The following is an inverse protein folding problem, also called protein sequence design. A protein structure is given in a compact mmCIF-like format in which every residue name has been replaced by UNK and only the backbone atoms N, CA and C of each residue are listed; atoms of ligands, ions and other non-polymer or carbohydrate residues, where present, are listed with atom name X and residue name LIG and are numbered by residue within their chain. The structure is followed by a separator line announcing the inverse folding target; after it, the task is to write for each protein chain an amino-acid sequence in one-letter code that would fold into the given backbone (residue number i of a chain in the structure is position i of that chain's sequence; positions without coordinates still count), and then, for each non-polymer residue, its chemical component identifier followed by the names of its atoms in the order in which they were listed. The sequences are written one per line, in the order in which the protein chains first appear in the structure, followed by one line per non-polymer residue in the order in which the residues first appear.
data_IF_128295355509
#
_entry.id   IF_128295355509
#
_cell.length_a   1.000
_cell.length_b   1.000
_cell.length_c   1.000
_cell.angle_alpha   90.00
_cell.angle_beta   90.00
_cell.angle_gamma   90.00
#
_symmetry.space_group_name_H-M   'P 1'
#
loop_
_entity.id
_entity.type
_entity.pdbx_description
1 polymer ?
#
# COMPACT_ATOMS: atom_id res chain seq x y z
N UNK A 1 -51.09 54.77 -26.05
CA UNK A 1 -49.84 55.28 -26.46
C UNK A 1 -48.60 55.12 -25.14
N UNK A 2 -47.46 54.98 -25.53
CA UNK A 2 -46.24 54.40 -24.34
C UNK A 2 -45.88 52.95 -24.24
N UNK A 3 -45.34 52.62 -25.34
CA UNK A 3 -43.99 52.05 -25.30
C UNK A 3 -42.97 52.13 -23.76
N UNK A 4 -42.03 51.36 -24.14
CA UNK A 4 -40.64 51.01 -23.59
C UNK A 4 -40.88 50.48 -22.45
N UNK A 5 -39.58 49.29 -21.88
CA UNK A 5 -38.68 48.76 -22.02
C UNK A 5 -38.14 47.66 -21.93
N UNK A 6 -37.89 46.27 -22.93
CA UNK A 6 -37.27 45.31 -23.28
C UNK A 6 -35.89 45.92 -22.66
N UNK A 7 -35.43 44.90 -21.39
CA UNK A 7 -34.04 44.89 -20.49
C UNK A 7 -33.86 43.42 -21.65
N UNK A 8 -32.37 43.57 -22.61
CA UNK A 8 -31.83 42.94 -23.15
C UNK A 8 -31.22 42.32 -21.81
N UNK A 9 -31.36 40.70 -21.56
CA UNK A 9 -29.87 40.67 -20.66
C UNK A 9 -29.08 39.87 -21.22
N UNK A 10 -27.43 40.34 -20.83
CA UNK A 10 -26.40 40.33 -21.95
C UNK A 10 -25.93 38.78 -21.10
N UNK A 11 -25.93 37.37 -22.17
CA UNK A 11 -25.49 36.36 -21.25
C UNK A 11 -23.67 36.60 -21.12
N UNK A 12 -23.49 36.89 -19.89
CA UNK A 12 -21.57 36.86 -19.68
C UNK A 12 -21.51 35.02 -19.82
N UNK A 13 -20.38 34.96 -20.54
CA UNK A 13 -19.96 33.68 -20.65
C UNK A 13 -19.44 33.46 -19.17
N UNK A 14 -20.16 32.09 -18.67
CA UNK A 14 -19.56 31.57 -17.77
C UNK A 14 -18.05 31.33 -17.30
N UNK A 15 -17.49 32.33 -16.62
CA UNK A 15 -16.07 31.98 -16.18
C UNK A 15 -15.95 31.17 -15.73
N UNK A 16 -15.47 29.75 -16.39
CA UNK A 16 -15.05 28.55 -15.84
C UNK A 16 -13.92 28.69 -14.61
N UNK A 17 -14.15 28.86 -13.43
CA UNK A 17 -13.45 28.72 -12.42
C UNK A 17 -12.66 27.96 -12.40
N UNK A 18 -11.24 28.13 -12.63
CA UNK A 18 -9.96 27.21 -12.45
C UNK A 18 -10.43 26.54 -11.43
N UNK A 19 -11.31 25.32 -10.78
CA UNK A 19 -10.97 24.60 -9.67
C UNK A 19 -9.64 24.34 -9.38
N UNK A 20 -9.02 25.15 -8.59
CA UNK A 20 -7.76 24.84 -7.96
C UNK A 20 -7.97 23.03 -7.52
N UNK A 21 -7.39 21.88 -7.66
CA UNK A 21 -7.24 21.00 -7.72
C UNK A 21 -7.20 21.43 -6.60
N UNK A 22 -7.92 19.95 -5.65
CA UNK A 22 -7.75 19.59 -3.74
C UNK A 22 -6.22 19.22 -3.91
N UNK A 23 -5.49 20.21 -3.01
CA UNK A 23 -4.33 19.71 -3.05
C UNK A 23 -3.49 18.55 -2.38
N UNK A 24 -4.71 17.63 -2.07
CA UNK A 24 -4.07 16.09 -1.05
C UNK A 24 -4.28 15.16 -2.42
N UNK A 25 -4.23 14.93 -3.31
CA UNK A 25 -3.39 13.76 -3.98
C UNK A 25 -2.62 12.84 -3.49
N UNK A 26 -3.06 11.88 -2.75
CA UNK A 26 -1.76 10.95 -2.55
C UNK A 26 -1.88 10.16 -2.91
N UNK A 27 -1.15 9.18 -4.17
CA UNK A 27 -1.29 8.42 -5.24
C UNK A 27 -1.91 6.99 -4.80
N UNK A 28 -2.55 5.97 -4.99
CA UNK A 28 -2.92 5.08 -4.34
C UNK A 28 -3.71 5.08 -2.88
N UNK A 29 -4.08 6.16 -2.32
CA UNK A 29 -4.38 6.42 -1.37
C UNK A 29 -5.49 7.65 -1.06
N UNK A 30 -5.53 8.83 -1.25
CA UNK A 30 -6.22 9.82 -1.34
C UNK A 30 -6.16 10.94 -2.85
N UNK A 31 -7.55 11.18 -2.49
CA UNK A 31 -8.29 12.19 -3.98
C UNK A 31 -8.08 11.42 -5.28
N UNK A 32 -8.79 12.11 -5.80
CA UNK A 32 -7.97 11.88 -7.76
C UNK A 32 -6.78 12.11 -8.51
N UNK A 33 -6.08 11.62 -8.93
CA UNK A 33 -5.29 12.05 -9.60
C UNK A 33 -5.41 13.16 -10.54
N UNK A 34 -4.70 14.37 -10.42
CA UNK A 34 -4.43 15.51 -11.26
C UNK A 34 -4.78 14.75 -12.51
N UNK A 35 -6.22 15.69 -13.33
CA UNK A 35 -6.92 15.63 -14.54
C UNK A 35 -7.95 14.65 -14.98
N UNK A 36 -7.68 13.95 -13.76
CA UNK A 36 -9.27 13.19 -13.33
C UNK A 36 -10.17 13.91 -12.70
N UNK A 37 -11.31 13.83 -13.58
CA UNK A 37 -12.39 14.45 -12.67
C UNK A 37 -13.01 13.62 -11.65
N UNK A 38 -13.68 13.97 -10.71
CA UNK A 38 -14.30 13.04 -9.50
C UNK A 38 -15.64 12.80 -10.50
N UNK A 39 -16.54 11.32 -10.34
CA UNK A 39 -17.46 11.11 -11.06
C UNK A 39 -18.67 11.98 -9.98
N UNK A 40 -19.48 12.16 -11.17
CA UNK A 40 -20.38 13.11 -10.74
C UNK A 40 -21.36 12.75 -9.52
N UNK A 41 -21.53 13.44 -8.78
CA UNK A 41 -22.32 13.42 -7.03
C UNK A 41 -20.95 13.45 -6.00
N UNK A 42 -19.97 12.72 -6.43
CA UNK A 42 -18.84 12.64 -5.53
C UNK A 42 -18.47 14.42 -4.85
N UNK A 43 -18.51 14.69 -3.41
CA UNK A 43 -17.91 15.71 -2.88
C UNK A 43 -16.42 15.60 -3.35
N UNK A 44 -15.74 17.24 -3.80
CA UNK A 44 -14.48 17.26 -4.12
C UNK A 44 -14.03 17.35 -3.16
N UNK A 45 -14.19 18.21 -1.78
CA UNK A 45 -13.41 18.08 -0.37
C UNK A 45 -13.68 16.71 -0.05
N UNK A 46 -13.04 16.27 0.52
CA UNK A 46 -13.23 15.12 1.67
C UNK A 46 -13.79 15.86 2.86
N UNK A 47 -15.36 15.66 3.77
CA UNK A 47 -15.82 16.09 4.83
C UNK A 47 -14.78 16.42 5.76
N UNK A 48 -14.48 17.23 5.75
CA UNK A 48 -12.95 17.73 7.45
C UNK A 48 -14.22 16.78 8.37
N UNK A 49 -13.46 16.09 8.93
CA UNK A 49 -13.94 15.17 10.25
C UNK A 49 -13.21 16.67 11.39
N UNK A 50 -14.34 17.45 11.76
CA UNK A 50 -13.91 18.30 12.54
C UNK A 50 -14.45 17.26 13.50
N UNK A 51 -12.98 16.71 14.04
CA UNK A 51 -12.84 16.38 15.38
C UNK A 51 -13.81 17.08 16.20
N UNK A 52 -14.74 16.80 17.20
CA UNK A 52 -15.56 17.29 18.39
C UNK A 52 -14.03 17.42 19.24
N UNK A 53 -13.71 18.92 19.43
CA UNK A 53 -12.81 19.74 20.14
C UNK A 53 -12.13 18.79 20.95
N UNK A 54 -10.55 18.93 21.10
CA UNK A 54 -9.42 18.06 21.64
C UNK A 54 -10.48 18.21 22.95
N UNK A 55 -10.80 16.80 23.76
CA UNK A 55 -11.06 16.30 24.60
C UNK A 55 -10.08 16.49 26.14
N UNK A 56 -9.06 16.92 25.73
CA UNK A 56 -8.05 17.81 26.79
C UNK A 56 -8.39 19.35 26.90
N UNK A 57 -8.49 19.80 25.97
CA UNK A 57 -8.44 21.16 26.08
C UNK A 57 -9.67 21.81 26.43
N UNK A 58 -11.09 21.05 25.65
CA UNK A 58 -12.40 21.47 26.11
C UNK A 58 -13.34 20.91 27.02
N UNK A 59 -12.89 21.71 28.48
CA UNK A 59 -13.95 21.46 29.49
C UNK A 59 -15.54 21.19 28.78
N UNK A 60 -15.70 20.14 28.82
CA UNK A 60 -17.38 19.86 29.21
C UNK A 60 -18.12 20.80 29.21
N UNK A 61 -18.84 21.71 28.03
CA UNK A 61 -19.63 22.25 28.60
C UNK A 61 -20.94 22.28 29.61
N UNK A 62 -20.61 21.24 29.73
CA UNK A 62 -21.84 20.37 30.80
C UNK A 62 -21.53 20.48 32.37
N UNK A 63 -20.15 19.95 32.68
CA UNK A 63 -19.53 20.37 33.88
C UNK A 63 -19.28 21.70 34.51
N UNK A 64 -19.45 23.27 33.09
CA UNK A 64 -19.63 24.03 34.16
C UNK A 64 -20.98 25.13 34.32
N UNK A 65 -22.26 24.31 33.83
CA UNK A 65 -23.24 24.91 34.10
C UNK A 65 -24.27 24.44 34.82
N UNK A 66 -23.25 23.73 35.88
CA UNK A 66 -23.46 23.19 37.45
C UNK A 66 -23.62 23.99 38.93
N UNK A 67 -23.76 25.52 38.36
CA UNK A 67 -23.62 25.88 39.62
C UNK A 67 -24.54 25.68 40.74
N UNK A 68 -24.69 25.09 41.93
CA UNK A 68 -25.39 24.41 42.63
C UNK A 68 -26.25 25.29 42.94
N UNK A 69 -27.50 25.61 42.31
CA UNK A 69 -28.95 26.07 42.87
C UNK A 69 -29.18 25.40 44.40
N UNK A 70 -29.08 26.98 45.27
CA UNK A 70 -29.49 26.33 46.36
C UNK A 70 -30.73 25.75 46.76
N UNK A 71 -30.86 24.58 46.63
CA UNK A 71 -32.04 24.10 46.93
C UNK A 71 -31.45 23.44 48.57
N UNK A 72 -32.44 24.00 49.05
CA UNK A 72 -32.04 23.47 50.59
C UNK A 72 -32.56 21.94 50.88
N UNK A 73 -32.09 20.91 50.10
CA UNK A 73 -33.04 19.93 50.82
C UNK A 73 -33.13 19.10 52.07
N UNK A 74 -34.28 18.86 52.41
CA UNK A 74 -34.45 18.51 54.06
C UNK A 74 -33.94 16.89 54.05
N UNK A 75 -33.76 16.69 52.76
CA UNK A 75 -34.20 15.13 52.84
C UNK A 75 -32.88 14.66 53.02
N UNK A 76 -32.05 13.29 53.56
CA UNK A 76 -31.02 12.57 53.84
C UNK A 76 -30.16 11.87 52.54
N UNK A 77 -31.53 11.68 51.63
CA UNK A 77 -31.36 10.93 50.48
C UNK A 77 -30.85 11.78 49.56
N UNK A 78 -31.20 13.02 49.14
CA UNK A 78 -30.94 14.54 48.64
C UNK A 78 -29.84 14.78 48.81
N UNK A 79 -29.47 14.73 50.13
CA UNK A 79 -28.16 15.07 50.41
C UNK A 79 -26.91 14.14 50.08
N UNK A 80 -26.84 13.04 49.97
CA UNK A 80 -26.25 11.63 49.68
C UNK A 80 -25.95 11.75 47.81
N UNK A 81 -27.05 11.88 46.98
CA UNK A 81 -27.10 12.17 45.91
C UNK A 81 -25.99 14.19 45.33
N UNK A 82 -26.36 14.48 46.23
CA UNK A 82 -25.70 15.85 46.46
C UNK A 82 -24.36 15.58 46.23
N UNK A 83 -23.93 14.86 47.64
CA UNK A 83 -22.62 14.49 47.79
C UNK A 83 -22.12 13.34 46.81
N UNK A 84 -22.51 12.67 46.10
CA UNK A 84 -21.79 11.89 45.16
C UNK A 84 -22.25 12.71 44.02
N UNK A 85 -22.98 13.85 43.62
CA UNK A 85 -22.65 14.66 42.72
C UNK A 85 -21.44 15.16 42.83
N UNK A 86 -20.87 15.90 43.54
CA UNK A 86 -19.78 16.47 43.55
C UNK A 86 -18.49 15.69 43.67
N UNK A 87 -18.82 14.58 44.38
CA UNK A 87 -17.55 13.34 44.13
C UNK A 87 -17.32 13.12 42.60
N UNK A 88 -18.40 12.62 41.99
CA UNK A 88 -17.86 12.48 40.72
C UNK A 88 -17.76 13.53 39.62
N UNK A 89 -18.00 14.70 39.82
CA UNK A 89 -17.50 16.04 39.48
C UNK A 89 -15.83 16.55 39.65
N UNK A 90 -15.39 16.80 40.80
CA UNK A 90 -14.02 15.90 41.22
C UNK A 90 -13.47 15.49 40.50
N UNK A 91 -13.93 13.69 40.28
CA UNK A 91 -13.12 12.72 39.49
C UNK A 91 -13.19 12.93 38.61
N UNK A 92 -14.18 13.89 37.48
CA UNK A 92 -13.78 14.23 35.68
C UNK A 92 -12.61 15.31 36.11
N UNK A 93 -13.12 16.11 36.69
CA UNK A 93 -11.71 17.39 36.71
C UNK A 93 -10.23 16.46 36.79
N UNK A 94 -10.27 15.64 37.64
CA UNK A 94 -8.90 15.16 38.45
C UNK A 94 -8.31 14.12 37.36
N UNK A 95 -9.23 13.36 36.17
CA UNK A 95 -9.18 12.63 35.00
C UNK A 95 -8.86 13.91 33.88
N UNK A 96 -9.60 14.96 33.85
CA UNK A 96 -9.28 15.32 32.28
C UNK A 96 -7.87 16.52 32.60
N UNK A 97 -7.59 16.49 33.87
CA UNK A 97 -6.18 17.71 34.17
C UNK A 97 -5.46 16.59 34.02
N UNK A 98 -5.30 15.18 34.62
CA UNK A 98 -4.17 13.77 33.51
C UNK A 98 -4.60 13.88 32.38
N UNK A 99 -5.74 13.88 31.63
CA UNK A 99 -5.03 13.78 30.31
C UNK A 99 -4.47 14.44 29.56
N UNK A 100 -4.71 16.37 29.92
CA UNK A 100 -4.02 17.29 29.64
C UNK A 100 -2.53 17.29 29.65
N UNK A 101 -2.10 16.58 31.47
CA UNK A 101 -1.04 16.42 31.26
C UNK A 101 -0.20 15.83 30.51
N UNK A 102 -0.83 14.18 30.13
CA UNK A 102 -0.32 13.23 29.57
C UNK A 102 0.01 13.81 27.84
N UNK A 103 -1.15 14.39 27.55
CA UNK A 103 -1.05 14.94 25.98
C UNK A 103 0.14 16.12 25.74
N UNK A 104 0.27 17.00 26.96
CA UNK A 104 1.52 17.84 26.86
C UNK A 104 2.89 17.41 27.04
N UNK A 105 3.18 16.18 27.92
CA UNK A 105 4.38 15.27 28.01
C UNK A 105 4.74 14.67 26.68
N UNK A 106 3.51 13.87 26.29
CA UNK A 106 3.63 13.48 25.04
C UNK A 106 4.16 14.14 23.62
N UNK A 107 3.65 15.75 23.99
CA UNK A 107 4.28 16.30 22.58
C UNK A 107 4.73 16.93 22.91
N UNK A 108 5.69 17.42 23.64
CA UNK A 108 7.05 17.71 24.24
C UNK A 108 8.10 16.58 23.86
N UNK A 109 7.77 15.09 23.88
CA UNK A 109 8.45 13.98 23.16
C UNK A 109 8.58 13.96 22.55
N UNK A 110 7.56 14.45 21.73
CA UNK A 110 7.67 14.51 19.66
C UNK A 110 8.64 15.74 19.36
N UNK A 111 8.19 16.71 20.46
CA UNK A 111 8.62 18.23 19.56
C UNK A 111 10.80 17.49 19.92
N UNK A 112 11.15 17.42 21.51
CA UNK A 112 12.29 16.79 21.64
C UNK A 112 13.07 15.43 20.53
N UNK A 113 12.06 14.45 19.76
CA UNK A 113 12.37 13.61 19.05
C UNK A 113 13.04 14.15 17.63
N UNK A 114 11.86 15.07 17.13
CA UNK A 114 11.96 16.03 15.82
C UNK A 114 13.38 16.76 15.50
N UNK A 115 13.43 17.41 17.07
CA UNK A 115 14.52 18.18 17.30
C UNK A 115 16.07 17.54 16.94
N UNK A 116 15.83 16.16 17.50
CA UNK A 116 17.54 15.36 17.73
C UNK A 116 17.41 14.93 15.94
N UNK A 117 16.20 14.46 15.66
CA UNK A 117 16.08 13.80 14.32
C UNK A 117 16.62 15.31 13.02
N UNK A 118 16.31 16.20 13.40
CA UNK A 118 16.54 17.76 12.64
C UNK A 118 18.05 17.45 12.91
N UNK A 119 18.72 17.55 14.02
CA UNK A 119 20.41 17.46 14.48
C UNK A 119 21.34 16.62 13.20
N UNK A 120 20.35 15.30 13.70
CA UNK A 120 21.40 14.17 13.26
C UNK A 120 21.15 14.59 11.37
N UNK A 121 20.18 14.78 11.04
CA UNK A 121 19.97 14.84 9.48
C UNK A 121 21.00 15.87 8.93
N UNK A 122 21.09 17.05 9.83
CA UNK A 122 21.92 18.20 9.45
C UNK A 122 23.22 18.02 9.38
N UNK A 123 23.94 17.38 10.73
CA UNK A 123 25.18 16.45 10.86
C UNK A 123 26.01 15.47 9.93
N UNK A 124 24.57 14.84 9.30
CA UNK A 124 25.06 13.78 8.26
C UNK A 124 24.97 14.52 6.74
N UNK A 125 24.09 15.54 6.51
CA UNK A 125 24.39 16.53 5.27
C UNK A 125 26.03 17.24 5.43
N UNK A 126 26.06 18.00 6.30
CA UNK A 126 27.31 18.50 6.52
C UNK A 126 28.73 17.64 6.48
N UNK A 127 28.53 16.29 7.13
CA UNK A 127 29.60 15.18 6.95
C UNK A 127 29.68 14.59 5.41
N UNK A 128 28.58 14.34 4.46
CA UNK A 128 28.67 14.23 2.82
C UNK A 128 28.98 15.58 2.16
N UNK A 129 28.83 16.65 2.31
CA UNK A 129 29.73 17.77 1.92
C UNK A 129 31.49 18.00 2.07
N UNK A 130 31.74 17.49 3.58
CA UNK A 130 33.05 17.38 3.77
C UNK A 130 33.73 16.21 2.79
N UNK A 131 33.21 14.96 2.98
CA UNK A 131 33.23 13.96 2.29
C UNK A 131 33.19 14.19 0.35
N UNK A 132 32.16 14.93 0.00
CA UNK A 132 32.43 15.36 -1.22
C UNK A 132 33.45 16.27 -1.31
N UNK A 133 33.65 17.00 -0.47
CA UNK A 133 34.80 18.16 -0.73
C UNK A 133 35.76 17.16 -0.70
N UNK A 134 36.58 16.67 -0.12
CA UNK A 134 38.02 15.52 -0.12
C UNK A 134 37.85 14.85 -0.72
N UNK A 135 36.62 14.10 -1.22
CA UNK A 135 36.65 13.41 -2.82
C UNK A 135 37.04 14.43 -3.72
N UNK A 136 36.56 15.48 -4.62
CA UNK A 136 36.93 16.30 -5.16
C UNK A 136 38.56 17.02 -5.24
N UNK A 137 39.48 17.24 -3.61
CA UNK A 137 40.38 17.37 -3.68
C UNK A 137 41.06 16.26 -4.00
N UNK A 138 40.66 15.09 -3.58
CA UNK A 138 41.80 14.07 -4.38
C UNK A 138 41.56 13.24 -5.49
N UNK A 139 40.51 13.80 -6.27
CA UNK A 139 40.35 13.78 -8.20
C UNK A 139 41.17 14.64 -8.53
N UNK A 140 41.74 16.38 -8.14
CA UNK A 140 41.83 16.72 -8.24
C UNK A 140 43.54 17.13 -8.66
N UNK A 141 43.81 16.34 -7.26
CA UNK A 141 45.35 16.08 -6.68
C UNK A 141 45.84 14.78 -7.61
N UNK A 142 44.77 13.68 -8.30
CA UNK A 142 45.32 12.66 -8.91
C UNK A 142 44.77 12.72 -10.61
N UNK A 143 44.88 14.39 -10.95
CA UNK A 143 44.70 14.51 -12.07
C UNK A 143 43.43 13.32 -12.97
N UNK A 144 42.74 12.45 -12.24
CA UNK A 144 42.06 11.54 -12.91
C UNK A 144 40.80 12.12 -14.03
N UNK A 145 40.88 12.31 -14.79
CA UNK A 145 39.70 12.69 -16.27
C UNK A 145 38.62 12.02 -16.14
N UNK A 146 37.39 12.64 -16.07
CA UNK A 146 36.27 12.15 -16.01
C UNK A 146 35.74 11.00 -16.48
N UNK A 147 36.57 10.09 -16.66
CA UNK A 147 36.29 8.78 -17.37
C UNK A 147 35.27 8.10 -16.91
N UNK A 148 35.00 7.72 -15.29
CA UNK A 148 33.89 7.25 -14.78
C UNK A 148 32.76 7.88 -14.95
N UNK A 149 32.29 8.49 -15.63
CA UNK A 149 31.01 8.83 -15.99
C UNK A 149 30.79 8.39 -17.15
N UNK A 150 31.06 8.07 -18.44
CA UNK A 150 31.33 7.42 -19.79
C UNK A 150 31.51 5.93 -19.11
N UNK A 151 32.40 5.34 -18.05
CA UNK A 151 32.10 3.97 -18.30
C UNK A 151 30.92 3.41 -17.28
N UNK A 152 30.34 4.31 -16.61
CA UNK A 152 28.92 4.09 -15.76
C UNK A 152 27.70 3.94 -16.51
N UNK A 153 27.69 4.78 -17.80
CA UNK A 153 26.62 4.81 -18.76
C UNK A 153 27.22 3.58 -19.61
N UNK A 154 27.75 3.26 -20.28
CA UNK A 154 28.15 2.07 -20.64
C UNK A 154 27.49 0.77 -19.90
N UNK A 155 27.76 0.66 -18.47
CA UNK A 155 27.91 -0.31 -17.83
C UNK A 155 26.41 -0.77 -17.68
N UNK A 156 25.96 0.42 -17.98
CA UNK A 156 24.09 0.59 -17.62
C UNK A 156 23.40 0.11 -18.96
N UNK A 157 24.30 0.55 -20.37
CA UNK A 157 23.21 -0.10 -21.26
C UNK A 157 23.72 -1.40 -21.32
N UNK A 158 25.00 -1.92 -21.33
CA UNK A 158 25.22 -3.29 -21.34
C UNK A 158 24.38 -4.10 -20.34
N UNK A 159 24.14 -3.85 -19.15
CA UNK A 159 22.79 -4.55 -18.33
C UNK A 159 21.33 -4.77 -18.69
N UNK A 160 20.95 -3.44 -19.53
CA UNK A 160 19.55 -3.08 -20.57
C UNK A 160 19.52 -4.58 -21.87
N UNK A 161 20.58 -4.35 -22.12
CA UNK A 161 20.76 -4.82 -23.15
C UNK A 161 20.85 -6.73 -23.15
N UNK A 162 21.23 -6.91 -21.23
CA UNK A 162 21.65 -8.43 -21.40
C UNK A 162 20.24 -8.74 -21.01
N UNK A 163 19.59 -7.68 -20.46
CA UNK A 163 18.45 -8.26 -19.86
C UNK A 163 17.39 -8.39 -20.78
N UNK A 164 17.47 -7.33 -22.19
CA UNK A 164 16.16 -7.75 -23.04
C UNK A 164 16.99 -9.09 -24.31
N UNK A 165 18.12 -9.12 -24.30
CA UNK A 165 18.28 -10.57 -24.75
C UNK A 165 17.92 -11.67 -24.06
N UNK A 166 18.23 -11.78 -22.73
CA UNK A 166 17.46 -12.90 -22.00
C UNK A 166 16.19 -12.96 -21.56
N UNK A 167 15.35 -12.05 -21.74
CA UNK A 167 13.50 -11.70 -21.91
C UNK A 167 13.55 -12.15 -23.31
N UNK A 168 13.89 -11.75 -24.52
CA UNK A 168 13.56 -12.38 -25.80
C UNK A 168 14.31 -13.89 -26.15
N UNK A 169 15.49 -14.58 -25.47
CA UNK A 169 15.50 -15.74 -25.36
C UNK A 169 14.42 -16.71 -24.78
N UNK A 170 13.72 -16.03 -23.66
CA UNK A 170 12.47 -16.50 -22.75
C UNK A 170 11.63 -16.57 -24.15
N UNK A 171 10.86 -15.48 -24.53
CA UNK A 171 9.99 -15.55 -25.27
C UNK A 171 9.93 -16.20 -26.46
N UNK A 172 11.35 -17.08 -26.57
CA UNK A 172 11.30 -17.64 -28.45
C UNK A 172 11.20 -19.41 -27.65
N UNK A 173 11.54 -19.46 -26.27
CA UNK A 173 11.46 -20.64 -25.70
C UNK A 173 10.19 -20.92 -25.52
N UNK A 174 9.01 -20.24 -24.91
CA UNK A 174 7.92 -19.87 -24.66
C UNK A 174 6.94 -20.62 -25.60
N UNK A 175 7.57 -19.57 -27.39
CA UNK A 175 6.64 -19.55 -28.71
C UNK A 175 7.24 -21.17 -29.26
N UNK A 176 8.22 -21.73 -28.74
CA UNK A 176 8.91 -23.20 -29.17
C UNK A 176 7.67 -24.09 -28.72
N UNK A 177 7.52 -24.17 -27.35
CA UNK A 177 6.52 -24.74 -26.91
C UNK A 177 5.12 -24.50 -27.19
N UNK A 178 4.48 -23.41 -27.33
CA UNK A 178 3.33 -23.34 -27.78
C UNK A 178 3.16 -23.72 -28.95
N UNK A 179 4.02 -23.73 -29.86
CA UNK A 179 3.77 -24.37 -31.36
C UNK A 179 4.08 -25.89 -31.34
N UNK A 180 4.96 -26.45 -30.17
CA UNK A 180 4.65 -28.16 -29.85
C UNK A 180 3.28 -28.28 -29.67
N UNK A 181 2.57 -27.91 -28.82
CA UNK A 181 1.59 -27.95 -28.41
C UNK A 181 0.32 -27.49 -29.26
N UNK A 182 0.58 -26.52 -30.27
CA UNK A 182 -0.35 -26.52 -31.20
C UNK A 182 -0.08 -27.44 -32.23
N UNK A 183 0.95 -28.28 -32.21
CA UNK A 183 1.38 -29.44 -33.32
C UNK A 183 0.74 -30.94 -32.76
N UNK A 184 0.40 -30.76 -31.59
CA UNK A 184 0.12 -32.01 -30.49
C UNK A 184 -1.30 -31.80 -30.45
N UNK A 185 -2.04 -30.55 -31.22
CA UNK A 185 -3.39 -30.33 -30.95
C UNK A 185 -4.66 -31.73 -31.40
N UNK A 186 -3.82 -32.78 -32.08
CA UNK A 186 -5.09 -33.78 -32.36
C UNK A 186 -4.56 -35.07 -31.17
N UNK A 187 -3.86 -35.07 -30.42
CA UNK A 187 -3.59 -35.47 -29.18
C UNK A 187 -4.74 -34.69 -28.14
N UNK A 188 -5.25 -33.70 -28.21
CA UNK A 188 -6.36 -33.12 -26.92
C UNK A 188 -7.69 -34.07 -27.50
N UNK A 189 -8.19 -34.24 -26.40
CA UNK A 189 -9.64 -34.77 -26.33
C UNK A 189 -9.94 -33.75 -26.51
N UNK A 190 -11.42 -33.56 -27.56
CA UNK A 190 -12.21 -32.45 -28.29
C UNK A 190 -13.51 -33.72 -27.45
N UNK A 191 -14.88 -33.10 -27.76
CA UNK A 191 -16.22 -33.73 -27.57
C UNK A 191 -16.30 -35.12 -28.67
N UNK A 192 -15.80 -34.84 -30.02
CA UNK A 192 -15.95 -35.67 -30.79
C UNK A 192 -14.80 -36.45 -31.29
N UNK A 193 -13.53 -36.33 -30.37
CA UNK A 193 -12.82 -37.95 -30.20
C UNK A 193 -12.59 -38.56 -28.72
N UNK A 194 -13.79 -37.91 -27.89
CA UNK A 194 -13.60 -38.16 -26.77
C UNK A 194 -13.94 -39.88 -26.26
N UNK A 195 -14.73 -40.48 -26.97
CA UNK A 195 -14.86 -42.18 -26.98
C UNK A 195 -13.83 -42.44 -27.47
N UNK A 196 -13.59 -42.46 -29.00
CA UNK A 196 -12.52 -43.42 -29.42
C UNK A 196 -10.95 -42.99 -28.48
N UNK A 197 -11.15 -42.10 -27.82
CA UNK A 197 -9.87 -41.77 -26.59
C UNK A 197 -9.72 -42.89 -25.71
N UNK A 198 -11.47 -42.83 -25.13
CA UNK A 198 -11.18 -43.66 -23.91
C UNK A 198 -11.47 -45.36 -24.41
N UNK A 199 -11.60 -45.68 -25.92
CA UNK A 199 -11.62 -46.93 -26.19
C UNK A 199 -10.17 -47.32 -26.50
N UNK A 200 -9.43 -46.53 -26.95
CA UNK A 200 -8.03 -46.77 -26.88
C UNK A 200 -7.11 -47.03 -25.93
N UNK A 201 -7.69 -46.36 -24.70
CA UNK A 201 -7.11 -46.26 -23.55
C UNK A 201 -6.71 -47.79 -22.77
N UNK A 202 -8.59 -48.09 -23.05
CA UNK A 202 -9.36 -49.06 -22.59
C UNK A 202 -8.94 -50.44 -23.01
N UNK A 203 -8.74 -50.71 -24.44
CA UNK A 203 -8.11 -51.32 -25.42
C UNK A 203 -6.52 -51.69 -24.85
N UNK A 204 -5.80 -50.74 -24.66
CA UNK A 204 -4.54 -50.45 -24.42
C UNK A 204 -4.04 -51.95 -22.89
N UNK A 205 -3.52 -52.78 -23.65
CA UNK A 205 -2.97 -54.20 -23.03
C UNK A 205 -1.57 -53.53 -22.14
N UNK A 206 -1.94 -53.72 -20.73
CA UNK A 206 -0.76 -53.46 -19.70
C UNK A 206 -1.20 -52.20 -19.04
N UNK A 207 -2.16 -51.52 -19.00
CA UNK A 207 -2.60 -50.53 -18.18
C UNK A 207 -3.83 -50.83 -17.59
N UNK A 208 -3.06 -50.73 -15.71
CA UNK A 208 -4.09 -51.21 -14.64
C UNK A 208 -5.17 -50.26 -14.66
N UNK A 209 -6.55 -50.30 -14.95
CA UNK A 209 -7.50 -49.13 -14.88
C UNK A 209 -7.67 -49.40 -12.87
N UNK A 210 -7.38 -48.54 -12.21
CA UNK A 210 -7.55 -48.37 -10.75
C UNK A 210 -9.12 -47.96 -10.74
N UNK A 211 -10.12 -48.25 -10.17
CA UNK A 211 -11.25 -48.26 -9.93
C UNK A 211 -11.65 -47.06 -8.92
N UNK A 212 -10.54 -46.34 -8.12
CA UNK A 212 -10.41 -45.41 -7.02
C UNK A 212 -9.04 -44.17 -7.81
N UNK A 213 -9.21 -43.36 -7.39
CA UNK A 213 -8.11 -42.21 -7.34
C UNK A 213 -7.16 -42.64 -6.07
N UNK A 214 -8.40 -43.21 -5.27
CA UNK A 214 -6.78 -43.45 -4.05
C UNK A 214 -5.42 -44.44 -5.00
N UNK A 215 -6.41 -45.44 -5.59
CA UNK A 215 -5.10 -46.06 -5.46
C UNK A 215 -4.38 -46.15 -6.85
N UNK A 216 -4.62 -44.88 -7.93
CA UNK A 216 -3.70 -43.98 -8.48
C UNK A 216 -2.92 -43.38 -7.60
N UNK A 217 -2.79 -42.64 -6.95
CA UNK A 217 -2.12 -41.98 -5.94
C UNK A 217 -0.93 -43.02 -5.52
N UNK A 218 -1.49 -44.42 -5.08
CA UNK A 218 -0.78 -44.96 -4.54
C UNK A 218 0.38 -45.50 -5.86
N UNK A 219 -0.07 -45.90 -7.11
CA UNK A 219 0.82 -46.44 -8.04
C UNK A 219 1.70 -45.23 -8.07
N UNK A 220 1.19 -43.98 -8.38
CA UNK A 220 1.90 -42.95 -8.14
C UNK A 220 3.14 -43.36 -7.43
N UNK A 221 3.19 -42.90 -6.41
CA UNK A 221 4.07 -43.10 -5.50
C UNK A 221 5.33 -44.39 -5.61
N UNK A 222 4.97 -45.30 -6.38
CA UNK A 222 5.83 -46.21 -6.55
C UNK A 222 7.16 -46.19 -7.71
N UNK A 223 6.28 -45.34 -9.01
CA UNK A 223 6.85 -44.27 -10.12
C UNK A 223 8.00 -43.15 -9.33
N UNK A 224 6.91 -42.62 -8.63
CA UNK A 224 8.13 -41.64 -7.93
C UNK A 224 9.51 -42.02 -6.92
N UNK A 225 9.45 -43.24 -6.57
CA UNK A 225 10.32 -43.90 -5.84
C UNK A 225 11.01 -44.28 -6.88
N UNK A 226 10.61 -45.05 -7.98
CA UNK A 226 11.42 -45.58 -8.77
C UNK A 226 12.63 -44.09 -9.62
N UNK A 227 12.24 -43.19 -9.41
CA UNK A 227 12.33 -41.95 -10.11
C UNK A 227 13.66 -41.13 -9.29
N UNK A 228 13.72 -41.35 -7.83
CA UNK A 228 14.51 -41.34 -6.94
C UNK A 228 15.14 -42.04 -6.74
N UNK A 229 15.13 -43.30 -6.90
CA UNK A 229 16.31 -44.34 -7.33
C UNK A 229 17.48 -44.03 -8.58
N UNK A 230 16.56 -43.56 -9.48
CA UNK A 230 17.69 -43.15 -10.59
C UNK A 230 18.36 -41.99 -10.11
N UNK A 231 17.75 -41.20 -9.69
CA UNK A 231 18.10 -40.06 -9.72
C UNK A 231 19.68 -40.10 -8.53
N UNK A 232 19.65 -41.41 -7.45
CA UNK A 232 20.80 -41.54 -6.57
C UNK A 232 21.80 -41.83 -7.50
N UNK A 233 21.08 -43.02 -8.42
CA UNK A 233 22.48 -43.80 -9.15
C UNK A 233 23.15 -42.81 -9.88
N UNK A 234 22.11 -41.56 -10.83
CA UNK A 234 22.78 -40.54 -11.24
C UNK A 234 23.65 -40.05 -10.82
N UNK A 235 23.39 -39.82 -9.56
CA UNK A 235 24.46 -38.59 -8.43
C UNK A 235 25.25 -39.69 -8.09
N UNK A 236 25.61 -41.00 -8.05
CA UNK A 236 26.42 -41.13 -7.75
C UNK A 236 27.71 -41.60 -9.12
N UNK A 237 27.03 -41.95 -10.04
CA UNK A 237 27.94 -41.91 -11.43
C UNK A 237 28.55 -40.77 -11.58
N UNK A 238 27.70 -39.56 -11.12
CA UNK A 238 28.75 -38.30 -11.39
C UNK A 238 29.37 -37.61 -10.45
N UNK A 239 29.20 -38.61 -9.16
CA UNK A 239 30.41 -37.87 -8.15
C UNK A 239 29.96 -36.71 -6.90
N UNK A 240 28.89 -36.28 -7.17
CA UNK A 240 28.27 -35.06 -6.61
C UNK A 240 27.58 -36.06 -5.24
#
# INVERSE_FOLDING_TARGET
MSTIARIARINLPSRSLVRLASTQYVPGRKGYAPGFEAPEGTREETKVIIKRRDIGNSLTSHLESQSPKSQSSTSPKKQYRQALRVTRHKYAHELLEKQGQKQLQSAEKLAMAEQKADAVKRALEAEKRQQKEHVQEVVQMLDLKQTEQQSSQDRNQRRVENRIQFEEQQRLVRRKQLLKLYAATDAFVTLDNLDAKIDAVMSSEGRSFHPSFDELMHSTSSVQNEIEQRKQQLKEVMGL
#
